data_IF_143879412426
#
_entry.id   IF_143879412426
#
_cell.length_a   1.000
_cell.length_b   1.000
_cell.length_c   1.000
_cell.angle_alpha   90.00
_cell.angle_beta   90.00
_cell.angle_gamma   90.00
#
_symmetry.space_group_name_H-M   'P 1'
#
loop_
_entity.id
_entity.type
_entity.pdbx_description
1 polymer ?
#
# COMPACT_ATOMS: atom_id res chain seq x y z
N UNK A 1 -13.27 -24.00 -20.76
CA UNK A 1 -11.99 -23.97 -20.22
C UNK A 1 -11.90 -22.90 -18.80
N UNK A 2 -11.21 -23.28 -18.06
CA UNK A 2 -11.02 -22.98 -16.74
C UNK A 2 -9.58 -22.40 -16.66
N UNK A 3 -8.98 -20.63 -16.15
CA UNK A 3 -7.16 -20.44 -15.77
C UNK A 3 -7.77 -19.39 -15.14
N UNK A 4 -6.34 -20.03 -14.44
CA UNK A 4 -6.59 -19.33 -12.86
C UNK A 4 -4.87 -18.11 -12.98
N UNK A 5 -5.20 -17.06 -12.82
CA UNK A 5 -4.06 -15.83 -13.53
C UNK A 5 -3.46 -15.77 -11.52
N UNK A 6 -2.20 -15.58 -11.52
CA UNK A 6 -1.68 -14.81 -10.26
C UNK A 6 -0.55 -13.90 -11.17
N UNK A 7 0.24 -13.69 -9.80
CA UNK A 7 1.29 -13.18 -9.79
C UNK A 7 0.47 -11.48 -10.41
N UNK A 8 1.86 -10.63 -11.44
CA UNK A 8 1.52 -9.63 -11.59
C UNK A 8 0.57 -9.20 -12.75
N UNK A 9 -0.19 -10.36 -13.39
CA UNK A 9 -1.45 -10.64 -14.03
C UNK A 9 -2.74 -10.53 -12.95
N UNK A 10 -2.54 -11.29 -12.12
CA UNK A 10 -3.35 -10.93 -11.31
C UNK A 10 -3.64 -9.57 -10.79
N UNK A 11 -2.37 -9.43 -10.24
CA UNK A 11 -2.42 -7.77 -9.40
C UNK A 11 -3.13 -6.75 -10.56
N UNK A 12 -2.66 -6.92 -11.69
CA UNK A 12 -3.46 -5.63 -12.67
C UNK A 12 -4.30 -5.93 -12.59
N UNK A 13 -5.38 -7.00 -12.65
CA UNK A 13 -6.76 -7.40 -13.06
C UNK A 13 -7.72 -6.86 -11.71
N UNK A 14 -6.94 -6.71 -10.33
CA UNK A 14 -7.15 -6.03 -8.71
C UNK A 14 -7.43 -4.81 -9.27
N UNK A 15 -6.15 -4.31 -9.24
CA UNK A 15 -6.56 -2.80 -9.92
C UNK A 15 -7.31 -2.35 -10.91
N UNK A 16 -7.36 -3.31 -11.94
CA UNK A 16 -8.61 -2.68 -12.39
C UNK A 16 -9.76 -2.71 -12.39
N UNK A 17 -10.30 -4.35 -11.74
CA UNK A 17 -11.31 -4.38 -10.99
C UNK A 17 -11.71 -3.16 -10.00
N UNK A 18 -10.95 -2.86 -9.08
CA UNK A 18 -10.78 -1.66 -7.81
C UNK A 18 -11.21 -0.09 -8.79
N UNK A 19 -10.42 0.18 -9.72
CA UNK A 19 -10.29 1.43 -10.16
C UNK A 19 -11.66 1.51 -11.47
N UNK A 20 -12.38 0.31 -11.16
CA UNK A 20 -13.64 0.46 -12.42
C UNK A 20 -13.54 0.26 -13.02
N UNK A 21 -12.07 -0.12 -13.61
CA UNK A 21 -11.94 0.28 -15.68
C UNK A 21 -12.11 -1.47 -15.97
N UNK A 22 -12.54 -2.27 -15.27
CA UNK A 22 -12.85 -3.94 -15.60
C UNK A 22 -14.54 -3.95 -15.13
N UNK A 23 -14.99 -3.04 -15.68
CA UNK A 23 -16.68 -3.46 -16.08
C UNK A 23 -17.01 -4.33 -16.62
N UNK A 24 -18.26 -4.90 -15.66
CA UNK A 24 -18.83 -6.29 -15.79
C UNK A 24 -18.42 -7.40 -15.32
N UNK A 25 -17.44 -7.31 -14.56
CA UNK A 25 -16.86 -8.71 -13.69
C UNK A 25 -17.80 -8.62 -12.71
N UNK A 26 -18.24 -10.04 -11.99
CA UNK A 26 -18.78 -10.48 -10.90
C UNK A 26 -17.53 -10.70 -10.26
N UNK A 27 -17.54 -10.29 -8.54
CA UNK A 27 -16.67 -11.17 -8.06
C UNK A 27 -17.60 -12.33 -7.26
N UNK A 28 -16.77 -13.80 -7.44
CA UNK A 28 -17.33 -14.46 -7.23
C UNK A 28 -17.03 -15.22 -5.45
N UNK A 29 -16.90 -16.48 -5.50
CA UNK A 29 -17.09 -16.80 -4.32
C UNK A 29 -15.19 -17.17 -4.09
N UNK A 30 -14.63 -17.19 -3.41
CA UNK A 30 -13.14 -17.91 -3.01
C UNK A 30 -13.02 -19.47 -3.53
N UNK A 31 -12.06 -20.31 -4.41
CA UNK A 31 -12.54 -21.39 -5.00
C UNK A 31 -10.80 -21.95 -4.90
N UNK A 32 -10.71 -23.14 -4.80
CA UNK A 32 -9.54 -24.00 -4.92
C UNK A 32 -8.54 -23.49 -6.34
N UNK A 33 -7.26 -23.75 -6.74
CA UNK A 33 -6.67 -23.96 -7.91
C UNK A 33 -7.22 -24.62 -9.15
N UNK A 34 -7.84 -24.43 -9.57
CA UNK A 34 -8.85 -24.93 -11.00
C UNK A 34 -7.72 -25.74 -11.60
N UNK A 35 -8.07 -27.24 -11.87
CA UNK A 35 -7.37 -27.76 -12.69
C UNK A 35 -7.90 -27.33 -14.42
N UNK A 36 -6.69 -26.91 -15.44
CA UNK A 36 -7.51 -26.34 -16.22
C UNK A 36 -7.68 -27.96 -17.47
N UNK A 37 -8.71 -27.31 -18.11
CA UNK A 37 -9.22 -28.51 -18.84
C UNK A 37 -8.14 -29.22 -19.71
N UNK A 38 -8.05 -30.73 -20.16
CA UNK A 38 -7.50 -31.30 -20.65
C UNK A 38 -7.29 -31.50 -21.89
N UNK A 39 -8.52 -30.85 -22.30
CA UNK A 39 -8.81 -31.47 -23.75
C UNK A 39 -8.44 -30.23 -25.10
N UNK A 40 -7.65 -28.95 -24.61
CA UNK A 40 -7.09 -28.76 -25.87
C UNK A 40 -5.80 -28.08 -25.30
N UNK A 41 -4.69 -28.72 -24.69
CA UNK A 41 -3.43 -28.88 -24.73
C UNK A 41 -2.27 -28.85 -25.82
N UNK A 42 -3.11 -29.05 -27.13
CA UNK A 42 -2.29 -28.51 -28.69
C UNK A 42 -2.75 -27.04 -28.99
N UNK A 43 -3.55 -26.22 -28.58
CA UNK A 43 -3.70 -24.52 -28.97
C UNK A 43 -4.17 -23.73 -28.24
N UNK A 44 -3.65 -23.97 -27.01
CA UNK A 44 -3.95 -22.71 -25.55
C UNK A 44 -3.07 -21.21 -26.15
N UNK A 45 -4.09 -20.78 -26.51
CA UNK A 45 -3.16 -19.14 -26.57
C UNK A 45 -3.93 -17.73 -25.72
N UNK A 46 -3.97 -16.93 -25.70
CA UNK A 46 -3.93 -16.08 -24.58
C UNK A 46 -5.70 -15.22 -25.59
N UNK A 47 -6.07 -15.51 -26.80
CA UNK A 47 -7.02 -15.41 -27.25
C UNK A 47 -7.92 -16.24 -26.92
N UNK A 48 -8.03 -17.53 -26.20
CA UNK A 48 -9.36 -17.89 -25.94
C UNK A 48 -9.92 -17.46 -24.45
N UNK A 49 -9.44 -16.52 -24.12
CA UNK A 49 -10.09 -16.00 -22.96
C UNK A 49 -10.51 -14.32 -22.96
N UNK A 50 -11.70 -13.83 -22.75
CA UNK A 50 -11.80 -12.82 -22.73
C UNK A 50 -10.81 -11.40 -21.74
N UNK A 51 -9.54 -11.82 -22.16
CA UNK A 51 -8.66 -10.97 -21.15
C UNK A 51 -9.26 -9.24 -20.96
N UNK A 52 -9.67 -9.20 -21.83
CA UNK A 52 -10.39 -7.49 -21.81
C UNK A 52 -11.95 -7.33 -20.85
N UNK A 53 -12.52 -8.51 -20.51
CA UNK A 53 -13.58 -8.12 -18.73
C UNK A 53 -12.27 -7.70 -17.90
N UNK A 54 -10.97 -8.05 -17.52
CA UNK A 54 -9.92 -7.63 -16.48
C UNK A 54 -9.75 -6.34 -16.69
N UNK A 55 -9.81 -5.84 -17.69
CA UNK A 55 -8.97 -4.60 -18.18
C UNK A 55 -7.50 -4.64 -18.35
N UNK A 56 -7.21 -5.75 -18.52
CA UNK A 56 -5.47 -6.04 -19.02
C UNK A 56 -4.98 -5.59 -20.26
N UNK A 57 -5.54 -5.13 -20.90
CA UNK A 57 -5.45 -3.82 -21.84
C UNK A 57 -4.96 -5.15 -23.43
N UNK A 58 -3.10 -4.59 -24.05
CA UNK A 58 -3.19 -5.45 -25.21
C UNK A 58 -2.94 -7.37 -24.68
N UNK A 59 -2.57 -7.98 -26.12
CA UNK A 59 -2.48 -9.09 -25.59
C UNK A 59 -0.99 -9.46 -25.10
N UNK A 60 -1.15 -10.54 -24.64
CA UNK A 60 0.51 -10.83 -23.94
C UNK A 60 1.57 -10.75 -25.04
N UNK A 61 2.38 -10.53 -24.14
CA UNK A 61 4.02 -10.38 -25.03
C UNK A 61 5.03 -11.15 -23.99
N UNK A 62 6.20 -11.26 -24.53
CA UNK A 62 7.15 -11.56 -23.80
C UNK A 62 7.55 -10.57 -22.86
N UNK A 63 7.42 -9.36 -22.73
CA UNK A 63 7.72 -8.45 -22.24
C UNK A 63 6.82 -7.93 -21.54
N UNK A 64 5.33 -8.78 -21.56
CA UNK A 64 4.37 -8.32 -20.90
C UNK A 64 3.62 -9.43 -20.90
N UNK A 65 4.24 -10.16 -20.29
CA UNK A 65 3.20 -12.17 -19.98
C UNK A 65 2.08 -12.31 -19.40
N UNK A 66 1.35 -12.86 -19.65
CA UNK A 66 0.57 -13.47 -19.28
C UNK A 66 0.57 -14.76 -17.75
N UNK A 67 0.48 -14.36 -16.48
CA UNK A 67 1.20 -15.19 -15.57
C UNK A 67 -0.06 -15.95 -15.39
N UNK A 68 -0.02 -17.32 -15.61
CA UNK A 68 -0.76 -18.46 -15.51
C UNK A 68 -0.93 -19.58 -13.81
N UNK A 69 -1.68 -20.08 -13.18
CA UNK A 69 -0.94 -20.99 -11.92
C UNK A 69 -1.84 -22.36 -12.73
N UNK A 70 -1.10 -23.37 -12.09
CA UNK A 70 -1.14 -24.65 -12.38
C UNK A 70 -0.94 -25.77 -11.52
N UNK A 71 -1.89 -26.89 -11.33
CA UNK A 71 -1.67 -27.62 -10.14
C UNK A 71 -0.72 -28.19 -10.48
N UNK A 72 -0.07 -29.29 -11.57
CA UNK A 72 1.18 -29.38 -11.68
C UNK A 72 1.74 -29.55 -12.61
N UNK A 73 3.44 -29.38 -12.77
CA UNK A 73 4.34 -29.49 -13.76
C UNK A 73 3.51 -30.03 -15.32
N UNK A 74 2.91 -30.99 -15.04
CA UNK A 74 2.58 -31.67 -16.70
C UNK A 74 1.55 -30.64 -17.51
N UNK A 75 0.89 -29.77 -16.21
CA UNK A 75 -0.14 -28.83 -17.27
C UNK A 75 0.47 -27.34 -17.03
N UNK A 76 1.79 -27.56 -17.35
CA UNK A 76 2.57 -25.82 -17.82
C UNK A 76 2.13 -25.47 -19.35
N UNK A 77 1.90 -24.56 -19.24
CA UNK A 77 1.62 -23.64 -20.83
C UNK A 77 3.05 -23.28 -21.43
N UNK A 78 3.74 -23.94 -22.49
CA UNK A 78 4.37 -23.33 -23.16
C UNK A 78 4.68 -22.95 -24.22
N UNK A 79 3.45 -21.28 -23.97
CA UNK A 79 3.74 -20.56 -25.43
C UNK A 79 4.65 -19.32 -24.83
N UNK A 80 4.38 -18.85 -26.27
CA UNK A 80 5.35 -17.53 -25.81
C UNK A 80 4.22 -16.13 -25.35
N UNK A 81 4.93 -15.53 -24.45
CA UNK A 81 3.96 -14.34 -23.69
C UNK A 81 2.91 -15.32 -22.02
N UNK A 82 3.84 -15.91 -22.36
CA UNK A 82 2.55 -17.00 -20.77
C UNK A 82 4.32 -17.33 -20.13
N UNK A 83 3.89 -17.35 -18.57
CA UNK A 83 4.39 -17.59 -17.68
C UNK A 83 3.50 -18.41 -16.27
N UNK A 84 4.03 -19.73 -16.38
CA UNK A 84 3.95 -20.63 -15.89
C UNK A 84 3.93 -20.93 -14.47
N UNK A 85 3.24 -20.95 -13.30
CA UNK A 85 3.31 -20.89 -12.11
C UNK A 85 3.20 -22.35 -11.39
N UNK A 86 3.96 -23.36 -10.94
CA UNK A 86 3.43 -24.42 -10.43
C UNK A 86 2.90 -24.47 -8.62
N UNK A 87 1.83 -24.84 -8.08
CA UNK A 87 1.57 -24.82 -7.07
C UNK A 87 1.09 -26.11 -7.05
N UNK A 88 1.81 -27.38 -6.16
CA UNK A 88 1.71 -28.12 -5.58
C UNK A 88 0.59 -28.25 -4.29
N UNK A 89 0.56 -27.09 -3.48
CA UNK A 89 -0.06 -27.11 -2.24
C UNK A 89 -0.48 -25.81 -1.92
N UNK A 90 -1.65 -25.40 -1.34
CA UNK A 90 -2.44 -23.98 -1.25
C UNK A 90 -3.53 -24.38 -1.03
N UNK A 91 -3.73 -23.51 -0.06
CA UNK A 91 -5.13 -23.65 1.16
C UNK A 91 -6.30 -23.26 0.34
N UNK A 92 -7.79 -24.10 0.46
CA UNK A 92 -8.86 -23.85 -0.04
C UNK A 92 -8.88 -22.30 -0.08
N UNK A 93 -9.77 -21.80 -1.01
CA UNK A 93 -9.69 -20.41 -1.23
C UNK A 93 -8.69 -19.56 -1.72
N UNK A 94 -7.52 -20.26 -2.65
CA UNK A 94 -6.48 -19.51 -2.57
C UNK A 94 -6.57 -18.74 -3.82
N UNK A 95 -7.85 -18.67 -4.76
CA UNK A 95 -8.22 -17.97 -5.99
C UNK A 95 -9.82 -17.44 -5.71
N UNK A 96 -9.95 -16.61 -6.24
CA UNK A 96 -11.10 -16.04 -6.86
C UNK A 96 -11.95 -16.17 -7.69
N UNK A 97 -12.95 -16.50 -7.91
CA UNK A 97 -13.76 -16.45 -9.25
C UNK A 97 -14.44 -15.01 -9.65
N UNK A 98 -13.97 -14.75 -11.05
CA UNK A 98 -14.39 -13.20 -11.49
C UNK A 98 -15.04 -13.81 -12.75
N UNK A 99 -15.72 -14.98 -13.20
CA UNK A 99 -16.72 -14.67 -14.28
C UNK A 99 -15.82 -15.30 -15.66
N UNK A 100 -16.34 -16.11 -16.68
CA UNK A 100 -15.34 -15.86 -17.66
C UNK A 100 -14.77 -17.14 -17.93
N UNK A 101 -14.90 -17.98 -17.73
CA UNK A 101 -14.06 -19.37 -16.86
C UNK A 101 -12.65 -18.91 -16.26
N UNK A 102 -12.65 -17.49 -15.28
CA UNK A 102 -11.49 -17.41 -14.71
C UNK A 102 -11.00 -16.89 -13.43
N UNK A 103 -10.08 -17.58 -12.65
CA UNK A 103 -9.75 -17.49 -11.38
C UNK A 103 -8.50 -16.26 -11.41
N UNK A 104 -8.77 -15.64 -10.07
CA UNK A 104 -7.64 -15.12 -10.03
C UNK A 104 -7.12 -15.40 -8.69
N UNK A 105 -5.71 -15.52 -8.54
CA UNK A 105 -5.01 -15.28 -7.28
C UNK A 105 -5.67 -14.33 -6.18
N UNK A 106 -5.94 -15.01 -4.94
CA UNK A 106 -6.68 -13.68 -4.09
C UNK A 106 -5.33 -13.00 -3.81
N UNK A 107 -5.94 -11.66 -3.32
CA UNK A 107 -5.14 -10.88 -2.81
C UNK A 107 -4.03 -11.11 -1.46
N UNK A 108 -4.11 -11.88 -0.76
CA UNK A 108 -3.07 -12.72 -0.03
C UNK A 108 -2.05 -13.43 -0.74
N UNK A 109 -2.35 -14.27 -1.89
CA UNK A 109 -1.22 -14.78 -2.75
C UNK A 109 -0.45 -14.14 -3.40
N UNK A 110 -1.23 -13.18 -3.80
CA UNK A 110 -0.42 -12.09 -5.16
C UNK A 110 0.45 -11.19 -4.06
N UNK A 111 0.39 -10.69 -2.77
CA UNK A 111 1.38 -10.20 -1.81
C UNK A 111 2.29 -11.21 -1.62
N UNK A 112 2.45 -12.72 -1.33
CA UNK A 112 3.43 -13.56 -1.24
C UNK A 112 4.38 -13.81 -2.38
N UNK A 113 3.46 -13.70 -3.79
CA UNK A 113 3.85 -14.21 -4.76
C UNK A 113 4.73 -12.86 -5.04
N UNK A 114 4.57 -11.46 -4.89
CA UNK A 114 5.39 -9.85 -5.60
C UNK A 114 7.01 -10.44 -4.59
N UNK A 115 7.14 -10.87 -3.60
CA UNK A 115 8.28 -10.97 -2.47
C UNK A 115 10.05 -11.58 -3.53
N UNK A 116 9.36 -12.25 -4.89
CA UNK A 116 10.64 -12.31 -5.84
C UNK A 116 10.77 -11.33 -6.65
N UNK A 117 9.49 -10.80 -7.15
CA UNK A 117 9.02 -9.60 -8.00
C UNK A 117 9.76 -8.24 -7.47
N UNK A 118 9.65 -8.26 -6.33
CA UNK A 118 9.84 -6.34 -6.02
C UNK A 118 10.37 -6.68 -5.12
N UNK A 119 11.43 -5.11 -5.14
CA UNK A 119 12.04 -4.80 -3.26
C UNK A 119 11.29 -4.77 -2.39
N UNK A 120 12.34 -4.67 -1.69
CA UNK A 120 11.26 -4.74 -0.27
C UNK A 120 10.44 -3.69 0.05
N UNK A 121 10.41 -2.51 0.01
CA UNK A 121 10.17 -1.34 0.20
C UNK A 121 8.73 -1.50 -0.92
N UNK A 122 9.22 -1.77 -2.16
CA UNK A 122 7.74 -1.83 -2.92
C UNK A 122 6.89 -2.75 -2.79
N UNK A 123 6.79 -3.74 -2.29
CA UNK A 123 5.88 -5.02 -1.89
C UNK A 123 5.35 -4.34 -0.82
N UNK A 124 6.35 -4.00 0.29
CA UNK A 124 5.68 -3.11 1.51
C UNK A 124 4.16 -2.14 0.87
N UNK A 125 4.40 -1.38 0.30
CA UNK A 125 3.90 -0.09 -0.55
C UNK A 125 2.74 -1.13 -1.51
N UNK A 126 2.86 -2.06 -2.11
CA UNK A 126 1.76 -2.94 -2.14
C UNK A 126 0.90 -3.39 -1.12
N UNK A 127 1.68 -3.92 -0.17
CA UNK A 127 0.69 -4.33 1.25
C UNK A 127 -0.29 -3.13 1.80
N UNK A 128 0.66 -1.77 1.89
CA UNK A 128 -0.48 -1.05 2.25
C UNK A 128 -1.29 -0.56 1.71
N UNK A 129 -1.54 -0.74 -0.57
CA UNK A 129 -2.62 -0.30 -1.61
C UNK A 129 -3.59 -1.72 -0.70
N UNK A 130 -3.31 -3.13 -0.82
CA UNK A 130 -3.78 -3.70 -0.53
C UNK A 130 -4.78 -3.97 0.66
N UNK A 131 -4.09 -3.78 1.56
CA UNK A 131 -4.51 -3.32 2.82
C UNK A 131 -5.46 -1.85 3.52
N UNK A 132 -5.45 -0.91 2.38
CA UNK A 132 -5.59 0.56 2.28
C UNK A 132 -7.07 0.87 1.52
N UNK A 133 -7.10 1.89 1.04
CA UNK A 133 -8.90 2.15 0.46
C UNK A 133 -8.31 2.81 -0.82
N UNK A 134 -6.91 2.82 -1.30
CA UNK A 134 -6.78 3.64 -2.44
C UNK A 134 -6.53 2.50 -3.37
N UNK A 135 -6.18 2.01 -4.99
CA UNK A 135 -5.42 1.37 -5.88
C UNK A 135 -4.80 2.21 -6.70
N UNK A 136 -4.01 1.89 -7.02
CA UNK A 136 -3.02 2.44 -8.30
C UNK A 136 -3.39 2.09 -9.56
N UNK A 137 -3.09 2.72 -10.80
CA UNK A 137 -3.28 2.05 -11.98
C UNK A 137 -2.73 0.67 -12.16
N UNK A 138 -3.03 -0.24 -13.33
CA UNK A 138 -3.20 -0.97 -13.33
C UNK A 138 -1.92 -1.00 -14.61
N UNK A 139 -1.84 -0.04 -15.17
CA UNK A 139 -0.54 -0.21 -16.22
C UNK A 139 0.50 0.67 -15.92
N UNK A 140 0.17 1.93 -15.04
CA UNK A 140 1.43 2.81 -15.47
C UNK A 140 0.97 2.69 -13.16
N UNK A 141 1.39 2.32 -12.37
CA UNK A 141 1.18 2.21 -10.99
C UNK A 141 1.93 3.28 -10.16
N UNK A 142 2.84 3.91 -11.23
CA UNK A 142 3.84 4.87 -10.79
C UNK A 142 3.01 6.35 -10.98
N UNK A 143 2.82 6.65 -12.26
CA UNK A 143 2.57 8.18 -12.54
C UNK A 143 1.37 8.03 -12.88
N UNK A 144 0.24 6.57 -13.10
CA UNK A 144 -1.06 7.11 -13.70
C UNK A 144 -1.62 7.31 -12.71
N UNK A 145 -3.40 7.33 -13.10
CA UNK A 145 -4.39 7.37 -12.21
C UNK A 145 -4.30 6.77 -10.83
N UNK A 146 -4.85 7.28 -9.90
CA UNK A 146 -5.13 6.49 -8.51
C UNK A 146 -6.54 6.65 -7.79
N UNK A 147 -7.47 5.67 -7.77
CA UNK A 147 -8.55 5.56 -7.22
C UNK A 147 -8.35 5.67 -5.78
N UNK A 148 -9.10 6.18 -5.20
CA UNK A 148 -9.62 6.34 -3.69
C UNK A 148 -10.95 5.75 -2.88
N UNK A 149 -11.13 6.22 -1.80
CA UNK A 149 -12.24 5.92 -1.09
C UNK A 149 -12.93 3.93 -1.63
N UNK A 150 -11.90 3.01 -1.72
CA UNK A 150 -12.34 2.20 -1.93
C UNK A 150 -11.97 0.83 -0.99
N UNK A 151 -13.22 -0.23 -0.67
CA UNK A 151 -13.38 -1.17 0.39
C UNK A 151 -11.47 -1.60 0.31
N UNK A 152 -10.50 -2.35 1.18
CA UNK A 152 -9.51 -2.75 1.50
C UNK A 152 -9.77 -4.67 1.05
N UNK A 153 -8.80 -4.89 0.07
CA UNK A 153 -8.89 -6.44 -0.76
C UNK A 153 -9.01 -7.32 0.67
N UNK A 154 -7.88 -7.02 1.28
CA UNK A 154 -7.77 -7.89 2.68
C UNK A 154 -7.05 -7.11 3.70
N UNK A 155 -6.71 -7.44 4.90
CA UNK A 155 -6.36 -7.17 6.28
C UNK A 155 -4.65 -7.97 5.99
N UNK A 156 -3.96 -7.14 7.12
CA UNK A 156 -2.46 -7.70 7.56
C UNK A 156 -2.76 -9.36 8.36
N UNK A 157 -3.99 -9.32 8.84
CA UNK A 157 -4.23 -10.56 9.65
C UNK A 157 -4.10 -11.96 8.83
N UNK A 158 -5.17 -11.06 7.90
CA UNK A 158 -5.79 -12.16 6.49
C UNK A 158 -4.62 -12.79 5.43
N UNK A 159 -3.79 -11.84 5.55
CA UNK A 159 -2.20 -11.95 4.54
C UNK A 159 -1.51 -13.00 5.56
N UNK A 160 -1.28 -12.46 6.99
CA UNK A 160 -0.52 -13.70 8.01
C UNK A 160 -1.18 -15.19 8.40
N UNK A 161 -2.05 -15.28 8.14
CA UNK A 161 -3.04 -16.94 8.05
C UNK A 161 -3.11 -17.26 6.85
N UNK A 162 -3.25 -16.15 5.84
CA UNK A 162 -2.73 -16.97 4.42
C UNK A 162 -1.72 -17.54 3.84
N UNK A 163 -0.44 -17.17 4.71
CA UNK A 163 0.98 -17.13 4.96
C UNK A 163 1.34 -18.19 5.67
N UNK A 164 0.56 -19.01 6.49
CA UNK A 164 0.79 -19.69 7.84
C UNK A 164 0.15 -20.85 7.22
N UNK A 165 -0.45 -20.94 6.73
CA UNK A 165 -1.32 -21.87 5.57
C UNK A 165 -0.83 -22.58 4.33
N UNK A 166 -0.17 -22.01 3.98
CA UNK A 166 0.31 -22.22 2.51
C UNK A 166 1.52 -23.06 2.49
N UNK A 167 1.88 -23.93 1.68
CA UNK A 167 2.99 -24.31 1.61
C UNK A 167 4.30 -23.48 0.98
N UNK A 168 5.54 -24.03 0.85
CA UNK A 168 6.33 -23.55 0.23
C UNK A 168 5.94 -22.33 -0.93
N UNK A 169 6.09 -21.10 -1.20
CA UNK A 169 5.92 -20.31 -1.82
C UNK A 169 7.40 -19.28 -2.05
N UNK A 170 8.10 -19.12 -3.35
CA UNK A 170 9.10 -18.78 -3.60
C UNK A 170 8.78 -16.76 -3.27
N UNK A 171 9.64 -16.48 -2.91
CA UNK A 171 9.49 -15.18 -1.86
C UNK A 171 8.96 -14.77 -0.61
N UNK A 172 8.05 -15.80 0.00
CA UNK A 172 7.45 -16.03 1.12
C UNK A 172 8.52 -15.04 2.27
N UNK A 173 9.82 -15.26 2.33
CA UNK A 173 10.81 -14.75 3.65
C UNK A 173 10.60 -13.40 3.68
N UNK A 174 10.90 -12.31 2.08
CA UNK A 174 10.72 -11.14 2.21
C UNK A 174 9.27 -11.12 2.58
N UNK A 175 8.33 -11.74 2.22
CA UNK A 175 7.15 -11.00 2.17
C UNK A 175 6.70 -11.37 3.77
N UNK A 176 6.57 -12.37 4.78
CA UNK A 176 6.89 -12.34 5.59
C UNK A 176 7.56 -10.86 6.19
N UNK A 177 8.51 -10.56 6.07
CA UNK A 177 9.34 -9.70 7.10
C UNK A 177 8.64 -8.18 6.22
N UNK A 178 8.67 -8.05 5.62
CA UNK A 178 7.41 -6.37 4.52
C UNK A 178 6.02 -6.65 5.31
N UNK A 179 5.35 -8.32 5.72
CA UNK A 179 4.20 -7.73 6.03
C UNK A 179 4.02 -7.56 7.56
N UNK A 180 5.26 -7.55 8.58
CA UNK A 180 5.42 -7.09 9.80
C UNK A 180 5.31 -5.51 9.50
N UNK A 181 5.50 -4.73 8.49
CA UNK A 181 5.13 -3.40 8.97
C UNK A 181 4.27 -2.61 7.71
N UNK A 182 3.20 -3.83 7.46
CA UNK A 182 1.98 -3.58 6.49
C UNK A 182 1.00 -3.13 7.62
N UNK A 183 0.62 -1.42 7.67
CA UNK A 183 -0.25 -0.91 7.87
C UNK A 183 -1.70 -0.81 7.15
N UNK A 184 -2.58 -1.23 8.48
CA UNK A 184 -3.62 -1.19 7.29
C UNK A 184 -4.18 0.40 7.17
N UNK A 185 -5.47 0.61 6.48
CA UNK A 185 -6.02 1.95 6.60
C UNK A 185 -4.86 3.40 5.31
N UNK A 186 -4.55 3.10 4.84
CA UNK A 186 -3.32 3.68 4.13
C UNK A 186 -5.13 4.60 3.30
N UNK A 187 -4.66 5.79 3.11
CA UNK A 187 -5.93 6.41 2.13
C UNK A 187 -5.34 6.80 0.81
N UNK A 188 -4.05 6.88 0.61
CA UNK A 188 -3.01 7.54 -0.32
C UNK A 188 -1.56 6.96 -0.66
N UNK A 189 -1.25 7.11 -1.90
CA UNK A 189 -0.03 6.06 -2.04
C UNK A 189 1.25 7.08 -1.34
N UNK A 190 0.71 8.24 -1.05
CA UNK A 190 1.78 9.43 -0.53
C UNK A 190 1.90 9.39 1.12
N UNK A 191 0.62 9.22 1.47
CA UNK A 191 0.30 8.44 3.17
C UNK A 191 1.41 7.49 3.02
N UNK A 192 0.93 6.33 2.51
CA UNK A 192 1.87 4.76 2.54
C UNK A 192 3.26 5.10 2.20
N UNK A 193 3.96 6.07 1.49
CA UNK A 193 5.52 6.24 1.73
C UNK A 193 5.69 7.11 2.70
N UNK A 194 5.33 7.41 3.22
CA UNK A 194 5.88 8.38 4.19
C UNK A 194 5.78 7.59 5.28
N UNK A 195 4.86 6.64 5.75
CA UNK A 195 5.00 5.50 6.78
C UNK A 195 5.87 4.46 5.98
N UNK A 196 5.57 3.87 5.17
CA UNK A 196 6.78 3.02 4.81
C UNK A 196 8.68 3.53 5.55
N UNK A 197 8.77 4.61 5.19
CA UNK A 197 10.03 5.58 4.98
C UNK A 197 10.04 5.75 6.94
N UNK A 198 9.14 6.13 7.37
CA UNK A 198 9.10 6.14 8.87
C UNK A 198 9.17 5.08 9.84
N UNK A 199 8.47 3.98 9.34
CA UNK A 199 8.53 2.71 10.05
C UNK A 199 9.51 1.62 9.63
N UNK A 200 9.88 1.69 8.64
CA UNK A 200 11.25 0.52 8.54
C UNK A 200 12.39 1.41 9.16
N UNK A 201 13.26 0.05 9.34
CA UNK A 201 14.63 -0.15 9.98
C UNK A 201 15.27 0.38 9.25
N UNK A 202 16.37 0.87 9.58
CA UNK A 202 17.90 1.08 8.92
C UNK A 202 18.61 0.88 7.81
N UNK A 203 18.44 -1.13 7.84
CA UNK A 203 18.06 -1.69 6.68
C UNK A 203 17.89 -1.74 5.22
N UNK A 204 16.67 -1.29 5.33
CA UNK A 204 15.53 -1.23 4.52
C UNK A 204 15.43 0.89 3.79
N UNK A 205 17.03 1.46 4.65
CA UNK A 205 16.78 3.04 4.51
C UNK A 205 15.77 3.82 5.66
N UNK A 206 14.89 3.13 6.14
CA UNK A 206 13.57 3.87 7.00
C UNK A 206 14.37 4.61 7.93
N UNK A 207 13.64 5.17 8.93
CA UNK A 207 13.80 5.62 10.24
C UNK A 207 14.27 5.16 11.73
N UNK A 208 13.03 3.94 11.46
CA UNK A 208 12.69 3.26 12.69
C UNK A 208 12.22 3.89 13.61
N UNK A 209 11.15 5.06 13.31
CA UNK A 209 10.45 5.86 14.42
C UNK A 209 8.86 5.10 14.47
N UNK A 210 8.86 4.16 14.04
CA UNK A 210 7.47 3.39 14.53
C UNK A 210 7.72 3.27 16.26
N UNK A 211 6.38 2.27 16.73
CA UNK A 211 4.94 2.34 15.82
C UNK A 211 3.89 3.35 15.41
N UNK A 212 3.52 3.25 14.52
CA UNK A 212 3.13 4.25 13.66
C UNK A 212 1.19 3.32 13.59
N UNK A 213 0.17 4.74 13.65
CA UNK A 213 -1.23 4.08 12.95
C UNK A 213 -1.28 5.38 11.54
N UNK A 214 -1.99 4.82 10.72
CA UNK A 214 -2.41 5.58 9.38
C UNK A 214 -4.28 5.83 9.62
N UNK A 215 -4.28 7.48 9.66
CA UNK A 215 -5.96 7.44 9.78
C UNK A 215 -6.85 7.47 10.93
N UNK A 216 -6.22 7.20 12.21
CA UNK A 216 -6.89 6.47 13.82
C UNK A 216 -7.57 8.07 13.69
N UNK A 217 -8.89 7.77 13.89
CA UNK A 217 -9.62 8.61 15.39
C UNK A 217 -9.05 9.15 16.41
N UNK A 218 -8.63 10.41 16.77
CA UNK A 218 -8.48 10.73 17.73
C UNK A 218 -9.54 11.53 18.30
N UNK A 219 -9.77 11.28 19.31
CA UNK A 219 -11.01 12.23 20.04
C UNK A 219 -9.94 13.61 20.19
N UNK A 220 -10.99 14.78 20.12
CA UNK A 220 -10.93 15.72 20.42
C UNK A 220 -11.93 17.01 20.94
N UNK A 221 -12.97 16.27 21.55
CA UNK A 221 -13.95 16.67 22.54
C UNK A 221 -14.67 15.63 22.51
N UNK A 222 -16.27 15.95 23.27
CA UNK A 222 -16.85 14.82 23.87
C UNK A 222 -17.72 14.08 22.48
N UNK A 223 -17.82 15.14 21.66
CA UNK A 223 -18.92 14.45 20.10
C UNK A 223 -17.87 14.95 18.97
N UNK A 224 -16.34 14.99 19.32
CA UNK A 224 -15.68 15.55 17.87
C UNK A 224 -15.01 14.75 17.67
N UNK A 225 -14.25 13.78 17.03
CA UNK A 225 -13.18 13.35 16.48
C UNK A 225 -12.61 13.57 14.99
N UNK A 226 -11.16 14.04 15.09
CA UNK A 226 -10.25 14.15 13.94
C UNK A 226 -9.40 13.23 13.48
N UNK A 227 -8.68 13.58 12.60
CA UNK A 227 -8.12 11.52 11.93
C UNK A 227 -7.09 12.52 11.32
N UNK A 228 -5.85 12.53 11.45
CA UNK A 228 -4.40 12.50 11.41
C UNK A 228 -4.29 11.42 10.44
N UNK A 229 -3.21 11.83 9.47
CA UNK A 229 -2.97 10.99 8.05
C UNK A 229 -1.98 10.03 8.52
N UNK A 230 -0.88 10.11 9.68
CA UNK A 230 -0.14 9.38 10.27
C UNK A 230 0.13 9.51 11.85
N UNK A 231 -0.01 8.65 12.60
CA UNK A 231 0.11 8.60 13.90
C UNK A 231 0.91 7.94 14.79
N UNK A 232 2.19 8.91 15.70
CA UNK A 232 2.70 7.81 16.67
C UNK A 232 2.05 7.30 17.90
N UNK A 233 2.10 5.99 17.53
CA UNK A 233 1.16 5.10 18.85
C UNK A 233 2.09 5.50 20.02
N UNK A 234 1.53 5.59 20.85
CA UNK A 234 1.43 5.76 22.73
C UNK A 234 2.48 7.70 22.50
N UNK A 235 2.20 8.56 21.64
CA UNK A 235 2.67 9.84 22.17
C UNK A 235 1.33 10.40 21.33
N UNK A 236 1.89 11.61 21.18
CA UNK A 236 0.80 13.17 20.95
C UNK A 236 1.26 13.59 19.67
N UNK A 237 1.34 12.94 18.56
CA UNK A 237 2.03 13.66 17.44
C UNK A 237 1.36 12.68 16.52
N UNK A 238 1.04 13.89 15.56
CA UNK A 238 0.62 13.59 13.98
C UNK A 238 1.40 13.86 12.95
N UNK A 239 1.15 13.26 11.63
CA UNK A 239 1.66 14.12 10.26
C UNK A 239 0.45 14.31 9.85
N UNK A 240 0.09 15.22 8.84
CA UNK A 240 -0.94 15.39 8.27
C UNK A 240 -0.01 15.99 6.41
N UNK A 241 -0.65 15.01 5.38
CA UNK A 241 0.40 14.85 4.44
C UNK A 241 -0.62 15.94 3.41
N UNK A 242 -0.22 17.60 3.20
CA UNK A 242 -0.68 18.09 2.46
C UNK A 242 -0.40 17.93 0.64
N UNK A 243 -1.53 17.50 0.06
CA UNK A 243 -1.31 17.82 -1.63
C UNK A 243 -1.46 18.81 -2.00
N UNK A 244 -0.35 19.59 -2.49
CA UNK A 244 -0.47 20.74 -3.24
C UNK A 244 -1.19 21.36 -4.06
N UNK A 245 -2.00 20.04 -4.36
CA UNK A 245 -3.20 20.23 -5.48
C UNK A 245 -4.70 21.11 -4.73
N UNK A 246 -4.60 21.36 -3.68
CA UNK A 246 -6.00 21.78 -3.28
C UNK A 246 -5.72 23.12 -2.46
N UNK A 247 -4.65 24.20 -3.49
CA UNK A 247 -4.32 25.64 -2.83
C UNK A 247 -5.55 26.45 -3.43
N UNK A 248 -6.60 25.94 -4.43
CA UNK A 248 -7.54 26.54 -5.01
C UNK A 248 -9.01 26.75 -3.40
N UNK A 249 -8.94 25.84 -3.56
CA UNK A 249 -10.12 25.62 -2.33
C UNK A 249 -10.27 26.01 -0.92
N UNK A 250 -11.18 26.94 -1.04
CA UNK A 250 -10.76 28.08 0.07
C UNK A 250 -11.79 27.45 1.68
N UNK A 251 -12.69 26.85 1.10
CA UNK A 251 -13.50 26.06 2.21
C UNK A 251 -12.33 24.92 2.10
N UNK A 252 -11.68 24.41 1.95
CA UNK A 252 -10.94 22.90 2.75
C UNK A 252 -9.14 23.78 3.34
N UNK A 253 -9.01 24.60 3.05
CA UNK A 253 -8.29 25.30 3.93
C UNK A 253 -8.47 26.14 5.07
N UNK A 254 -10.04 25.95 4.97
CA UNK A 254 -10.80 26.78 6.31
C UNK A 254 -10.54 25.48 7.48
N UNK A 255 -11.62 24.53 6.62
CA UNK A 255 -11.87 23.31 7.18
C UNK A 255 -10.27 22.35 7.70
N UNK A 256 -9.36 22.21 7.27
CA UNK A 256 -8.03 21.92 7.62
C UNK A 256 -7.07 22.33 8.69
N UNK A 257 -7.68 24.05 8.67
CA UNK A 257 -7.48 24.94 10.01
C UNK A 257 -7.85 24.69 10.79
N UNK A 258 -9.24 24.58 10.94
CA UNK A 258 -10.33 24.00 12.12
C UNK A 258 -9.96 22.61 12.41
N UNK A 259 -9.51 21.94 11.88
CA UNK A 259 -9.13 20.55 12.00
C UNK A 259 -7.72 20.20 12.66
N UNK A 260 -6.98 21.14 12.27
CA UNK A 260 -5.38 21.24 13.46
C UNK A 260 -5.34 22.06 14.59
N UNK A 261 -6.67 23.12 14.45
CA UNK A 261 -6.84 23.67 15.95
C UNK A 261 -7.15 22.98 16.64
N UNK A 262 -8.30 21.91 16.49
CA UNK A 262 -8.80 20.88 17.50
C UNK A 262 -8.16 19.89 17.89
N UNK A 263 -7.33 19.42 17.16
CA UNK A 263 -5.95 18.08 17.23
C UNK A 263 -5.04 19.12 18.56
N UNK A 264 -4.84 20.32 18.00
CA UNK A 264 -3.86 21.25 19.16
C UNK A 264 -4.49 21.30 20.46
N UNK A 265 -5.68 21.73 20.34
CA UNK A 265 -6.61 22.12 21.66
C UNK A 265 -6.67 20.43 22.45
N UNK A 266 -7.23 19.28 21.96
CA UNK A 266 -6.95 18.30 22.28
C UNK A 266 -5.24 17.77 23.05
N UNK A 267 -4.33 18.44 22.92
CA UNK A 267 -2.75 18.61 23.17
C UNK A 267 -2.09 17.57 22.37
N UNK A 268 -2.86 17.55 21.10
CA UNK A 268 -1.86 16.95 19.83
C UNK A 268 -1.20 17.77 18.32
N UNK A 269 -0.19 17.61 18.96
CA UNK A 269 0.69 18.33 17.87
C UNK A 269 0.74 17.30 16.41
N UNK A 270 0.39 18.22 15.64
CA UNK A 270 0.15 17.94 14.25
C UNK A 270 1.64 18.88 12.73
N UNK A 271 2.93 17.67 12.84
CA UNK A 271 3.47 18.56 11.90
C UNK A 271 2.87 18.58 10.20
N UNK A 272 2.59 19.85 9.57
CA UNK A 272 2.33 19.76 8.53
C UNK A 272 3.30 18.86 7.16
N UNK A 273 3.07 18.31 6.25
CA UNK A 273 3.98 17.86 5.36
C UNK A 273 4.00 17.92 3.89
N UNK A 274 4.39 18.58 2.82
CA UNK A 274 4.07 18.61 1.93
C UNK A 274 4.86 17.65 0.57
N UNK A 275 4.16 17.69 -0.66
CA UNK A 275 5.09 16.75 -1.74
C UNK A 275 6.20 17.15 -1.45
N UNK A 276 6.93 18.47 -1.36
CA UNK A 276 8.29 18.71 -1.42
C UNK A 276 9.35 18.88 -0.38
N UNK A 277 8.61 18.05 0.62
CA UNK A 277 9.26 17.27 2.02
C UNK A 277 9.91 16.46 0.94
N UNK A 278 9.14 15.59 0.09
CA UNK A 278 9.72 14.32 -0.64
C UNK A 278 10.47 14.80 -2.13
N UNK A 279 10.36 15.79 -2.46
CA UNK A 279 10.75 16.12 -3.57
C UNK A 279 12.30 17.00 -3.70
N UNK A 280 11.87 17.74 -2.35
CA UNK A 280 13.50 18.77 -2.49
C UNK A 280 14.64 17.25 -1.80
N UNK A 281 15.76 18.14 -2.09
CA UNK A 281 16.75 17.06 -1.75
C UNK A 281 16.52 17.54 0.10
N UNK A 282 16.76 16.23 0.65
CA UNK A 282 16.85 16.47 2.00
C UNK A 282 15.91 16.77 2.59
N UNK A 283 14.77 16.79 1.86
CA UNK A 283 13.57 17.17 2.82
C UNK A 283 13.17 16.30 3.65
N UNK A 284 12.86 15.26 3.26
CA UNK A 284 11.89 14.30 4.45
C UNK A 284 13.26 14.07 5.43
N UNK A 285 14.55 13.99 5.34
CA UNK A 285 15.56 13.98 6.35
C UNK A 285 15.36 15.69 7.38
N UNK A 286 14.91 16.52 7.04
CA UNK A 286 14.47 17.57 7.90
C UNK A 286 13.46 17.34 8.22
N UNK A 287 12.21 16.64 7.87
CA UNK A 287 10.96 16.37 8.52
C UNK A 287 11.76 15.53 9.64
N UNK A 288 12.49 14.13 9.51
CA UNK A 288 12.38 13.55 10.28
C UNK A 288 13.11 13.66 11.34
N UNK A 289 14.13 14.68 11.68
CA UNK A 289 14.84 15.36 12.24
C UNK A 289 13.85 15.96 12.93
N UNK A 290 12.86 16.95 13.00
CA UNK A 290 11.76 17.28 13.41
C UNK A 290 10.77 16.39 14.43
N UNK A 291 10.46 15.54 13.97
CA UNK A 291 10.38 14.13 14.58
C UNK A 291 11.05 13.83 15.53
N UNK A 292 12.13 13.17 15.41
CA UNK A 292 13.12 12.63 16.42
C UNK A 292 13.60 13.80 17.59
N UNK A 293 13.50 15.35 16.90
CA UNK A 293 13.32 16.78 18.31
C UNK A 293 12.23 16.42 18.56
N UNK A 294 10.66 16.05 18.53
CA UNK A 294 9.79 16.16 19.18
C UNK A 294 9.64 14.91 19.93
N UNK A 295 9.97 13.93 19.33
CA UNK A 295 9.63 12.40 20.09
C UNK A 295 10.72 12.55 21.65
N UNK A 296 12.11 13.28 21.21
CA UNK A 296 13.04 13.50 22.44
C UNK A 296 12.50 14.15 23.84
N UNK A 297 11.81 15.37 22.98
CA UNK A 297 12.02 16.30 23.85
C UNK A 297 10.40 16.61 24.60
N UNK A 298 9.40 16.18 24.15
CA UNK A 298 8.04 15.93 24.19
C UNK A 298 7.61 15.10 24.88
N UNK A 299 7.79 13.39 24.14
CA UNK A 299 7.36 12.25 24.77
C UNK A 299 8.67 11.34 25.80
N UNK A 300 9.85 11.65 25.64
CA UNK A 300 10.81 11.70 26.26
C UNK A 300 11.33 9.86 25.75
N UNK A 301 11.22 9.61 24.55
CA UNK A 301 11.34 8.90 23.51
C UNK A 301 13.17 8.61 22.90
N UNK A 302 13.74 8.14 23.57
CA UNK A 302 14.81 8.30 22.93
C UNK A 302 15.34 7.73 21.56
N UNK A 303 16.22 8.67 20.66
CA UNK A 303 15.97 8.36 19.33
C UNK A 303 17.38 8.79 18.83
N UNK A 304 18.58 8.24 19.86
CA UNK A 304 19.92 8.44 19.96
C UNK A 304 20.67 7.35 18.06
N UNK A 305 20.14 6.15 18.37
CA UNK A 305 19.88 5.15 17.40
C UNK A 305 19.67 5.57 15.97
N UNK A 306 18.89 6.32 15.61
CA UNK A 306 18.32 6.68 14.75
C UNK A 306 19.00 7.59 14.22
N UNK A 307 19.00 8.56 15.06
CA UNK A 307 20.21 10.27 15.29
C UNK A 307 20.87 9.57 14.43
N UNK A 308 22.20 8.59 14.83
CA UNK A 308 23.60 8.22 14.70
C UNK A 308 23.49 7.75 13.02
N UNK A 309 22.18 6.89 12.60
CA UNK A 309 22.04 6.75 11.29
C UNK A 309 21.88 7.82 10.32
N UNK A 310 20.57 8.22 11.16
CA UNK A 310 20.26 9.90 10.57
C UNK A 310 21.58 10.47 9.64
N UNK A 311 22.52 10.70 10.49
CA UNK A 311 23.92 11.68 10.72
C UNK A 311 24.27 11.21 8.99
N UNK A 312 24.54 10.00 8.72
CA UNK A 312 25.44 9.44 7.70
C UNK A 312 24.87 9.95 6.43
N UNK A 313 25.83 11.19 5.85
CA UNK A 313 25.57 11.63 3.85
C UNK A 313 25.32 10.55 3.44
N UNK A 314 25.82 8.83 3.12
CA UNK A 314 25.39 8.04 2.48
C UNK A 314 24.56 7.66 2.59
N UNK A 315 23.87 7.29 3.00
CA UNK A 315 22.61 6.90 3.64
C UNK A 315 21.57 8.24 3.27
N UNK A 316 21.26 9.18 3.59
CA UNK A 316 20.68 10.29 3.39
C UNK A 316 20.65 10.35 1.57
N UNK A 317 21.78 10.68 1.06
CA UNK A 317 22.14 10.22 -0.69
C UNK A 317 20.90 8.56 -0.93
N UNK A 318 21.81 7.69 -0.33
CA UNK A 318 20.48 6.40 -0.76
C UNK A 318 19.51 6.45 -0.98
N UNK A 319 18.52 7.06 0.57
CA UNK A 319 17.37 7.62 0.99
C UNK A 319 16.70 8.66 -0.13
N UNK A 320 17.13 9.01 -0.61
CA UNK A 320 16.67 10.49 -1.51
C UNK A 320 17.05 9.61 -2.50
N UNK A 321 17.84 9.31 -3.35
CA UNK A 321 17.60 8.23 -4.36
C UNK A 321 16.14 7.77 -4.79
N UNK A 322 16.52 6.48 -3.39
CA UNK A 322 15.04 5.86 -3.24
C UNK A 322 13.80 6.37 -2.98
N UNK A 323 13.56 7.52 -2.65
CA UNK A 323 12.27 8.48 -2.42
C UNK A 323 11.95 8.62 -3.83
N UNK A 324 12.84 9.28 -4.31
CA UNK A 324 12.71 9.60 -6.08
C UNK A 324 12.22 8.69 -7.03
N UNK A 325 12.88 7.60 -6.72
CA UNK A 325 12.67 6.37 -7.65
C UNK A 325 10.82 6.37 -7.24
N UNK A 326 10.48 6.20 -6.33
CA UNK A 326 9.34 5.75 -5.51
C UNK A 326 8.21 6.53 -5.88
N UNK A 327 8.59 8.53 -5.82
CA UNK A 327 7.55 9.38 -6.28
C UNK A 327 7.00 8.87 -7.52
N UNK A 328 5.77 9.42 -8.24
CA UNK A 328 5.16 9.75 -9.88
C UNK A 328 6.38 10.48 -10.54
N UNK A 329 7.09 9.92 -11.21
CA UNK A 329 7.79 10.70 -12.14
C UNK A 329 7.33 11.48 -13.13
N UNK A 330 8.16 13.43 -13.32
CA UNK A 330 7.51 14.00 -13.77
C UNK A 330 7.30 15.13 -12.36
N UNK A 331 8.04 15.76 -12.09
CA UNK A 331 8.01 17.02 -11.55
C UNK A 331 6.53 17.81 -11.12
N UNK A 332 5.72 17.47 -10.50
CA UNK A 332 4.69 18.07 -10.10
C UNK A 332 3.21 18.24 -11.04
N UNK A 333 3.47 17.96 -12.53
CA UNK A 333 2.52 18.23 -13.35
C UNK A 333 1.50 17.02 -13.72
N UNK A 334 1.42 15.91 -13.09
CA UNK A 334 -0.21 14.77 -13.23
C UNK A 334 -0.26 14.46 -11.81
N UNK A 335 -0.78 15.17 -10.96
CA UNK A 335 -1.53 13.95 -9.81
C UNK A 335 -2.78 14.40 -10.48
N UNK A 336 -3.34 13.27 -11.07
CA UNK A 336 -4.45 13.10 -11.67
C UNK A 336 -5.74 13.54 -11.01
N UNK A 337 -6.80 14.47 -12.27
CA UNK A 337 -7.63 14.66 -11.80
C UNK A 337 -8.52 13.86 -11.08
N UNK A 338 -8.53 13.67 -9.54
CA UNK A 338 -9.66 13.38 -8.79
C UNK A 338 -10.98 13.14 -9.25
N UNK A 339 -11.71 12.70 -9.18
CA UNK A 339 -12.96 13.19 -9.93
C UNK A 339 -13.59 13.91 -8.84
N UNK A 340 -13.77 14.72 -8.87
CA UNK A 340 -14.41 16.29 -8.35
C UNK A 340 -15.93 15.28 -7.75
N UNK A 341 -16.05 14.77 -6.49
CA UNK A 341 -17.08 14.53 -6.05
C UNK A 341 -17.33 13.24 -5.40
N UNK A 342 -16.21 12.44 -5.01
CA UNK A 342 -16.81 11.50 -4.69
C UNK A 342 -16.71 11.71 -2.97
N UNK A 343 -17.67 12.32 -2.13
CA UNK A 343 -17.32 12.15 -0.50
C UNK A 343 -16.74 10.71 -0.55
N UNK A 344 -15.54 10.69 0.38
CA UNK A 344 -14.74 9.30 0.22
C UNK A 344 -15.45 8.44 1.77
N UNK A 345 -16.55 7.83 1.78
CA UNK A 345 -16.98 7.32 2.73
C UNK A 345 -16.09 6.89 3.46
N UNK A 346 -15.66 6.88 5.17
CA UNK A 346 -15.20 6.57 5.88
C UNK A 346 -14.93 5.11 5.73
N UNK A 347 -13.74 4.55 5.55
CA UNK A 347 -13.67 3.05 5.75
C UNK A 347 -14.72 2.32 7.30
N UNK A 348 -15.32 1.60 7.03
CA UNK A 348 -16.37 0.94 8.23
C UNK A 348 -15.17 0.20 9.62
N UNK A 349 -14.00 -0.11 9.70
CA UNK A 349 -13.15 -0.27 10.79
C UNK A 349 -12.03 1.09 10.77
N UNK A 350 -12.66 1.47 12.05
CA UNK A 350 -11.50 3.40 12.49
C UNK A 350 -11.16 2.72 13.46
N UNK A 351 -9.93 2.89 14.01
CA UNK A 351 -8.98 2.56 15.26
C UNK A 351 -9.07 3.71 16.08
N UNK A 352 -10.08 3.98 17.06
CA UNK A 352 -10.23 4.59 18.10
C UNK A 352 -8.51 4.45 19.06
N UNK A 353 -8.04 5.62 19.21
CA UNK A 353 -6.78 6.06 19.37
C UNK A 353 -7.04 6.85 20.97
N UNK A 354 -6.59 5.74 21.99
CA UNK A 354 -6.82 6.44 22.93
C UNK A 354 -5.62 7.31 23.28
N UNK A 355 -5.46 8.85 23.86
CA UNK A 355 -4.08 9.67 23.89
C UNK A 355 -3.35 9.06 25.09
N UNK A 356 -2.14 9.10 25.50
CA UNK A 356 -1.40 9.36 26.56
C UNK A 356 -1.46 10.22 27.49
N UNK A 357 -1.30 10.36 28.87
CA UNK A 357 -1.61 11.43 29.39
C UNK A 357 -0.69 12.38 29.25
N UNK A 358 -0.64 13.88 29.33
CA UNK A 358 0.08 15.09 29.12
C UNK A 358 0.76 14.68 29.99
N UNK A 359 2.22 14.77 29.64
CA UNK A 359 3.77 14.84 30.73
C UNK A 359 3.57 16.32 30.70
N UNK A 360 3.76 16.75 31.91
CA UNK A 360 3.90 17.72 32.83
C UNK A 360 5.69 17.78 32.25
N UNK A 361 6.01 19.01 32.07
CA UNK A 361 7.55 19.59 31.90
C UNK A 361 7.77 19.66 33.68
N UNK A 362 8.97 18.92 34.07
CA UNK A 362 9.70 19.26 35.49
C UNK A 362 10.22 20.64 34.78
N UNK A 363 9.62 21.50 35.83
CA UNK A 363 10.84 22.94 35.93
C UNK A 363 12.49 22.43 35.90
N UNK A 364 13.05 22.71 34.89
CA UNK A 364 14.58 22.83 35.17
C UNK A 364 15.16 23.79 36.03
N UNK A 365 15.17 22.57 37.26
CA UNK A 365 16.19 23.36 38.52
C UNK A 365 16.88 24.06 37.90
#
# INVERSE_FOLDING_TARGET
>A
MRIALNGLTALKAWRSIRSGKAAGVVIGQRASLAKPDPSPARRWTPRCFDLGLLGLGDAPSKDRPLHVAVPEARLRIRTAGVVTTTYTKLPEGAFVEVGGDIQLACPELVFLEMGLQMAPIVQLLLGYELCGTYSRDPQDPRNGDVAYGLAPLTTPERISAFAQSCGRIHGAAQSREMLAHVLPNAWSPMEALVAALLELDHGHLGYDLGPLELNPRVQTGEKSTRVPDIFFTGTRLGINYDSSMHLDDRDRLVDDKRRTRELLSAGVSVLPMTSEDLSEKGGFDRLARQIMDFLEAFEGRGVSRQRAFWARKRVQKERQELIWSLMPGDRGARISRVAAGAEVAPPREIVEVELPPVRSRKPEE
#
